data_IF_339397766301
#
_entry.id   IF_339397766301
#
_cell.length_a   1.000
_cell.length_b   1.000
_cell.length_c   1.000
_cell.angle_alpha   90.00
_cell.angle_beta   90.00
_cell.angle_gamma   90.00
#
_symmetry.space_group_name_H-M   'P 1'
#
loop_
_entity.id
_entity.type
_entity.pdbx_description
1 polymer ?
#
# COMPACT_ATOMS: atom_id res chain seq x y z
N UNK A 1 -39.66 -5.96 40.00
CA UNK A 1 -37.63 -6.27 39.52
C UNK A 1 -37.25 -5.95 38.67
N UNK A 2 -36.36 -5.16 38.62
CA UNK A 2 -36.14 -4.42 37.66
C UNK A 2 -34.86 -5.45 36.02
N UNK A 3 -35.61 -5.63 35.08
CA UNK A 3 -35.30 -6.15 34.25
C UNK A 3 -34.38 -4.94 33.16
N UNK A 4 -32.84 -5.04 33.65
CA UNK A 4 -31.84 -4.14 32.78
C UNK A 4 -31.15 -4.97 31.25
N UNK A 5 -32.41 -5.22 30.17
CA UNK A 5 -31.82 -5.27 29.45
C UNK A 5 -30.98 -4.06 28.30
N UNK A 6 -29.50 -5.15 28.78
CA UNK A 6 -27.96 -4.05 28.05
C UNK A 6 -28.16 -3.74 26.36
N UNK A 7 -28.69 -2.12 26.51
CA UNK A 7 -28.60 -2.11 24.72
C UNK A 7 -27.17 -1.91 24.44
N UNK A 8 -26.67 -3.00 24.23
CA UNK A 8 -25.33 -3.17 23.52
C UNK A 8 -24.82 -2.15 22.36
N UNK A 9 -24.24 -0.60 22.22
CA UNK A 9 -24.30 0.19 21.42
C UNK A 9 -23.66 -0.77 20.20
N UNK A 10 -24.30 -0.66 18.52
CA UNK A 10 -24.12 -1.03 17.24
C UNK A 10 -22.81 -0.44 17.65
N UNK A 11 -21.90 0.41 18.10
CA UNK A 11 -20.53 0.65 17.80
C UNK A 11 -19.46 -0.60 18.42
N UNK A 12 -20.09 -1.18 19.45
CA UNK A 12 -19.52 -1.98 20.21
C UNK A 12 -19.48 -3.09 19.59
N UNK A 13 -20.53 -3.59 18.92
CA UNK A 13 -20.45 -4.54 18.05
C UNK A 13 -19.67 -4.52 16.70
N UNK A 14 -19.44 -3.24 16.13
CA UNK A 14 -18.97 -3.16 14.99
C UNK A 14 -17.21 -3.37 15.57
N UNK A 15 -16.97 -2.50 16.55
CA UNK A 15 -15.73 -2.76 17.03
C UNK A 15 -15.02 -4.13 17.25
N UNK A 16 -15.91 -4.54 17.85
CA UNK A 16 -15.43 -6.39 18.03
C UNK A 16 -15.45 -7.02 16.49
N UNK A 17 -16.29 -6.84 15.62
CA UNK A 17 -16.05 -7.48 14.56
C UNK A 17 -14.98 -7.20 13.93
N UNK A 18 -14.54 -5.85 13.95
CA UNK A 18 -13.36 -5.21 13.06
C UNK A 18 -11.95 -5.77 13.95
N UNK A 19 -12.05 -5.63 15.47
CA UNK A 19 -11.00 -6.93 15.71
C UNK A 19 -10.66 -8.11 15.81
N UNK A 20 -12.31 -8.90 15.36
CA UNK A 20 -11.94 -10.09 15.21
C UNK A 20 -11.65 -10.78 14.36
N UNK A 21 -12.06 -9.56 13.16
CA UNK A 21 -11.30 -9.82 11.64
C UNK A 21 -9.67 -9.74 11.73
N UNK A 22 -8.93 -8.63 12.09
CA UNK A 22 -8.27 -8.12 12.55
C UNK A 22 -7.08 -9.45 12.93
N UNK A 23 -7.41 -9.72 14.32
CA UNK A 23 -7.04 -11.00 14.53
C UNK A 23 -6.85 -12.63 14.16
N UNK A 24 -8.19 -12.68 13.46
CA UNK A 24 -8.39 -14.03 12.40
C UNK A 24 -7.21 -13.98 11.28
N UNK A 25 -6.81 -12.09 10.29
CA UNK A 25 -5.98 -12.12 9.53
C UNK A 25 -4.48 -11.98 10.00
N UNK A 26 -4.39 -11.79 11.76
CA UNK A 26 -2.89 -11.92 11.99
C UNK A 26 -2.48 -13.44 12.48
N UNK A 27 -3.38 -14.57 12.80
CA UNK A 27 -2.67 -15.91 12.99
C UNK A 27 -2.77 -16.42 10.96
N UNK A 28 -1.58 -16.81 10.70
CA UNK A 28 -1.68 -17.54 9.43
C UNK A 28 -1.76 -19.20 9.30
N UNK A 29 -2.93 -19.05 10.32
CA UNK A 29 -3.53 -20.79 10.10
C UNK A 29 -4.82 -20.96 9.03
N UNK A 30 -5.39 -19.58 8.90
CA UNK A 30 -6.52 -19.59 7.80
C UNK A 30 -6.61 -19.11 6.35
N UNK A 31 -6.52 -19.77 5.57
CA UNK A 31 -6.39 -18.80 4.02
C UNK A 31 -7.63 -18.41 3.75
N UNK A 32 -7.12 -16.83 3.49
CA UNK A 32 -7.43 -15.43 3.22
C UNK A 32 -9.07 -15.92 2.04
N UNK A 33 -10.52 -15.82 2.62
CA UNK A 33 -11.29 -15.70 1.95
C UNK A 33 -11.27 -15.34 0.26
N UNK A 34 -10.97 -16.07 -0.61
CA UNK A 34 -11.55 -15.71 -2.10
C UNK A 34 -12.18 -14.17 -2.07
N UNK A 35 -11.75 -13.07 -2.81
CA UNK A 35 -12.39 -12.05 -2.92
C UNK A 35 -13.78 -11.91 -3.26
N UNK A 36 -14.80 -11.60 -2.73
CA UNK A 36 -16.27 -11.81 -3.77
C UNK A 36 -15.78 -10.76 -4.42
N UNK A 37 -16.45 -10.40 -5.56
CA UNK A 37 -16.97 -9.72 -6.69
C UNK A 37 -17.91 -9.02 -6.16
N UNK A 38 -17.75 -7.74 -5.73
CA UNK A 38 -18.45 -6.35 -5.37
C UNK A 38 -18.25 -5.34 -6.69
N UNK A 39 -19.17 -4.31 -7.06
CA UNK A 39 -19.61 -3.63 -7.60
C UNK A 39 -18.30 -2.11 -6.81
N UNK A 40 -18.59 -2.37 -5.68
CA UNK A 40 -17.72 -1.20 -4.67
C UNK A 40 -16.14 -1.15 -4.87
N UNK A 41 -15.36 -0.20 -4.84
CA UNK A 41 -14.13 -0.26 -5.20
C UNK A 41 -13.52 -0.44 -3.68
N UNK A 42 -12.48 -1.43 -3.84
CA UNK A 42 -11.45 -2.01 -2.73
C UNK A 42 -11.02 -0.60 -2.60
N UNK A 43 -11.18 -0.09 -0.95
CA UNK A 43 -9.94 1.01 -0.39
C UNK A 43 -8.40 0.37 0.04
N UNK A 44 -7.31 0.69 -0.71
CA UNK A 44 -6.19 -0.23 -0.74
C UNK A 44 -5.31 0.58 0.79
N UNK A 45 -5.84 1.61 1.39
CA UNK A 45 -5.38 2.11 2.42
C UNK A 45 -5.50 1.42 3.50
N UNK A 46 -6.77 0.94 3.74
CA UNK A 46 -7.64 0.16 4.90
C UNK A 46 -7.91 -1.55 4.47
N UNK A 47 -7.90 -1.87 3.44
CA UNK A 47 -8.04 -3.29 3.17
C UNK A 47 -6.46 -4.22 3.43
N UNK A 48 -7.10 -4.90 4.50
CA UNK A 48 -5.74 -5.95 4.28
C UNK A 48 -6.00 -7.12 3.30
N UNK A 49 -4.99 -7.30 2.95
CA UNK A 49 -5.02 -8.67 1.94
C UNK A 49 -5.20 -8.27 0.56
N UNK A 50 -5.48 -6.96 0.22
CA UNK A 50 -5.59 -6.53 -1.02
C UNK A 50 -4.79 -7.05 -2.04
N UNK A 51 -3.46 -7.04 -1.91
CA UNK A 51 -2.57 -7.30 -2.70
C UNK A 51 -2.28 -9.04 -3.08
N UNK A 52 -2.62 -9.42 -2.06
CA UNK A 52 -2.81 -11.06 -2.05
C UNK A 52 -4.15 -11.54 -3.07
N UNK A 53 -5.38 -10.34 -2.65
CA UNK A 53 -6.49 -10.70 -3.19
C UNK A 53 -6.38 -10.68 -4.55
N UNK A 54 -5.35 -9.71 -4.82
CA UNK A 54 -5.35 -9.26 -6.38
C UNK A 54 -4.20 -10.16 -7.14
N UNK A 55 -3.63 -10.47 -6.16
CA UNK A 55 -2.39 -11.65 -7.06
C UNK A 55 -2.29 -12.72 -6.47
N UNK A 56 -3.92 -14.00 -6.85
CA UNK A 56 -3.25 -15.30 -6.02
C UNK A 56 -2.58 -15.80 -6.35
N UNK A 57 -2.27 -16.17 -7.47
CA UNK A 57 -1.37 -16.92 -8.46
C UNK A 57 -0.09 -16.35 -7.70
N UNK A 58 0.16 -15.62 -7.72
CA UNK A 58 1.65 -14.93 -6.95
C UNK A 58 1.86 -15.29 -5.56
N UNK A 59 0.33 -15.44 -4.69
CA UNK A 59 0.90 -15.55 -3.60
C UNK A 59 -0.35 -17.19 -3.07
N UNK A 60 0.20 -17.74 -3.27
CA UNK A 60 -0.89 -19.25 -3.17
C UNK A 60 -1.00 -19.63 -1.66
N UNK A 61 -0.27 -18.66 -0.68
CA UNK A 61 -0.37 -19.04 0.69
C UNK A 61 -1.15 -18.28 1.51
N UNK A 62 -2.05 -17.14 0.91
CA UNK A 62 -2.73 -16.07 1.73
C UNK A 62 -1.51 -15.06 1.78
N UNK A 63 -0.30 -15.40 2.07
CA UNK A 63 0.73 -14.75 3.17
C UNK A 63 1.11 -13.47 2.57
N UNK A 64 2.10 -12.51 3.77
CA UNK A 64 3.11 -11.32 3.30
C UNK A 64 2.46 -10.10 2.47
N UNK A 65 0.91 -9.90 3.01
CA UNK A 65 0.48 -8.98 2.49
C UNK A 65 0.99 -8.05 2.43
N UNK A 66 1.12 -6.26 2.08
CA UNK A 66 1.38 -5.20 2.50
C UNK A 66 1.75 -4.80 3.67
N UNK A 67 -0.01 -5.05 4.12
CA UNK A 67 -0.68 -4.30 5.17
C UNK A 67 -0.70 -5.34 6.51
N UNK A 68 0.03 -6.46 6.32
CA UNK A 68 -0.54 -7.44 7.43
C UNK A 68 0.72 -7.22 8.33
N UNK A 69 0.41 -7.67 9.73
CA UNK A 69 1.12 -7.57 10.40
C UNK A 69 2.77 -7.50 10.05
N UNK A 70 3.77 -7.16 10.52
CA UNK A 70 5.26 -7.35 10.52
C UNK A 70 6.05 -7.75 11.48
N UNK A 71 6.83 -8.05 11.68
CA UNK A 71 7.39 -7.63 12.56
C UNK A 71 8.46 -6.38 12.96
N UNK A 72 8.83 -6.21 11.76
CA UNK A 72 8.99 -4.89 11.41
C UNK A 72 8.51 -3.93 11.26
N UNK A 73 8.27 -3.19 10.86
CA UNK A 73 7.65 -1.66 10.22
C UNK A 73 8.93 -1.87 8.51
N UNK A 74 7.75 -2.07 7.60
CA UNK A 74 8.52 -2.07 6.67
C UNK A 74 7.74 -1.20 5.19
N UNK A 75 8.46 -0.07 4.79
CA UNK A 75 8.14 0.96 3.99
C UNK A 75 7.61 0.02 2.89
N UNK A 76 7.01 0.57 2.24
CA UNK A 76 6.27 0.06 0.94
C UNK A 76 6.98 -0.15 -0.46
N UNK A 77 8.12 0.38 -0.33
CA UNK A 77 9.59 0.19 -1.25
C UNK A 77 9.78 -0.83 -0.78
N UNK A 78 10.58 -1.09 0.08
CA UNK A 78 11.40 -2.17 1.05
C UNK A 78 10.22 -3.18 0.87
N UNK A 79 9.34 -3.49 1.07
CA UNK A 79 8.48 -4.33 0.56
C UNK A 79 8.38 -5.09 -0.90
N UNK A 80 8.19 -3.87 -1.78
CA UNK A 80 8.01 -4.52 -3.35
C UNK A 80 9.87 -4.98 -3.57
N UNK A 81 11.05 -4.28 -3.09
CA UNK A 81 11.98 -4.80 -3.37
C UNK A 81 12.39 -5.81 -3.02
N UNK A 82 11.91 -6.92 -1.68
CA UNK A 82 11.70 -8.12 -1.38
C UNK A 82 11.18 -8.70 -2.08
N UNK A 83 9.80 -8.47 -2.43
CA UNK A 83 9.37 -9.11 -3.31
C UNK A 83 10.10 -9.51 -4.56
N UNK A 84 10.51 -8.87 -5.27
CA UNK A 84 11.16 -8.76 -6.39
C UNK A 84 12.36 -9.56 -6.67
N UNK A 85 13.37 -9.63 -5.40
CA UNK A 85 14.69 -10.67 -4.78
C UNK A 85 14.08 -11.87 -4.59
N UNK A 86 12.50 -12.07 -4.60
CA UNK A 86 11.94 -13.64 -4.36
C UNK A 86 12.69 -14.18 -5.28
N UNK A 87 12.91 -15.69 -4.78
CA UNK A 87 13.81 -16.74 -4.86
C UNK A 87 13.47 -17.11 -6.34
N UNK A 88 12.12 -17.45 -6.74
CA UNK A 88 11.81 -17.65 -8.49
C UNK A 88 12.26 -16.17 -9.37
N UNK A 89 11.56 -15.56 -8.78
CA UNK A 89 11.54 -14.28 -9.71
C UNK A 89 9.96 -13.65 -10.07
N UNK A 90 9.40 -14.54 -9.47
CA UNK A 90 7.71 -14.45 -10.05
C UNK A 90 7.38 -13.37 -10.39
N UNK A 91 7.35 -12.65 -9.23
CA UNK A 91 6.86 -10.93 -8.73
C UNK A 91 7.54 -9.59 -10.04
N UNK A 92 8.49 -10.24 -9.92
CA UNK A 92 9.67 -9.33 -11.55
C UNK A 92 9.16 -9.43 -12.42
N UNK A 93 9.00 -11.24 -12.77
CA UNK A 93 8.39 -11.64 -14.13
C UNK A 93 6.69 -10.76 -14.53
N UNK A 94 6.20 -10.99 -13.95
CA UNK A 94 5.31 -10.67 -13.80
C UNK A 94 4.95 -9.16 -14.17
N UNK A 95 4.11 -8.26 -14.68
CA UNK A 95 4.45 -6.65 -15.27
C UNK A 95 3.44 -6.18 -14.84
N UNK A 96 2.35 -6.76 -14.08
CA UNK A 96 1.40 -6.32 -13.54
C UNK A 96 1.83 -5.99 -12.06
N UNK A 97 2.27 -6.79 -11.41
CA UNK A 97 2.42 -6.83 -9.98
C UNK A 97 3.87 -5.15 -10.06
N UNK A 98 4.89 -5.70 -10.72
CA UNK A 98 5.70 -4.18 -11.44
C UNK A 98 5.12 -2.82 -11.30
N UNK A 99 3.99 -3.41 -12.24
CA UNK A 99 2.93 -1.56 -12.05
C UNK A 99 2.27 -1.83 -10.87
N UNK A 100 1.85 -2.83 -10.36
CA UNK A 100 1.21 -2.05 -9.00
C UNK A 100 2.29 -1.71 -7.82
N UNK A 101 3.62 -2.16 -7.91
CA UNK A 101 4.73 -1.82 -7.09
C UNK A 101 5.09 -0.52 -7.19
N UNK A 102 5.39 0.07 -8.59
CA UNK A 102 4.99 1.10 -8.91
C UNK A 102 4.33 2.09 -8.88
N UNK A 103 3.10 2.12 -8.77
CA UNK A 103 2.13 2.65 -8.55
C UNK A 103 2.13 3.02 -6.90
N UNK A 104 1.43 1.82 -6.25
CA UNK A 104 1.79 1.72 -4.76
C UNK A 104 2.66 2.80 -4.47
N UNK A 105 4.12 2.51 -4.93
CA UNK A 105 5.21 3.46 -4.09
C UNK A 105 5.28 5.08 -4.32
N UNK A 106 4.50 5.07 -5.44
CA UNK A 106 4.54 6.39 -5.90
C UNK A 106 3.41 7.28 -5.27
N UNK A 107 2.01 6.33 -4.75
CA UNK A 107 1.09 6.74 -4.02
C UNK A 107 1.38 6.85 -2.70
N UNK A 108 2.45 6.17 -2.08
CA UNK A 108 2.56 6.13 -0.74
C UNK A 108 3.51 7.35 -0.68
N UNK A 109 4.50 7.60 -1.88
CA UNK A 109 5.45 8.81 -1.63
C UNK A 109 4.60 10.36 -1.85
N UNK A 110 3.53 10.40 -2.69
CA UNK A 110 2.70 11.36 -2.88
C UNK A 110 1.97 12.00 -1.56
N UNK A 111 1.33 11.44 -1.01
CA UNK A 111 0.86 11.20 0.35
C UNK A 111 1.68 11.78 1.62
N UNK A 112 3.23 11.17 1.88
CA UNK A 112 4.04 11.93 2.56
C UNK A 112 4.29 13.19 2.42
N UNK A 113 4.63 13.29 1.43
CA UNK A 113 5.30 14.60 0.17
C UNK A 113 4.25 15.99 0.30
N UNK A 114 3.11 15.61 0.55
CA UNK A 114 1.35 16.10 0.33
C UNK A 114 1.93 16.47 1.94
N UNK A 115 1.80 15.93 2.69
CA UNK A 115 2.19 16.16 4.21
C UNK A 115 3.05 16.78 4.81
N UNK A 116 4.17 16.87 4.14
CA UNK A 116 5.82 17.53 4.25
C UNK A 116 5.16 18.72 3.65
N UNK A 117 4.72 19.19 2.87
CA UNK A 117 4.01 20.54 2.28
C UNK A 117 3.14 21.43 2.81
N UNK A 118 2.37 21.11 3.39
CA UNK A 118 1.88 20.96 3.89
C UNK A 118 2.18 21.87 5.53
N UNK A 119 3.06 20.82 6.21
CA UNK A 119 3.82 20.67 7.49
C UNK A 119 4.08 22.44 6.98
N UNK A 120 4.89 22.38 5.97
CA UNK A 120 6.28 23.72 5.78
C UNK A 120 5.44 24.80 5.66
N UNK A 121 4.58 24.61 5.10
CA UNK A 121 3.20 26.22 4.77
C UNK A 121 2.91 26.51 6.07
N UNK A 122 3.54 27.47 6.94
CA UNK A 122 2.88 27.79 8.63
C UNK A 122 1.85 28.15 8.39
N UNK A 123 0.87 28.93 7.08
CA UNK A 123 -0.33 29.22 7.22
C UNK A 123 -1.37 28.17 6.83
N UNK A 124 -1.09 27.17 6.35
CA UNK A 124 -1.89 26.20 6.07
C UNK A 124 -1.38 24.54 7.07
N UNK A 125 -0.13 24.73 7.88
CA UNK A 125 0.24 23.56 8.93
C UNK A 125 -1.24 23.03 9.57
N UNK A 126 -1.91 24.07 10.34
CA UNK A 126 -2.91 24.03 11.45
C UNK A 126 -4.36 23.60 10.51
N UNK A 127 -4.17 23.70 9.39
CA UNK A 127 -5.87 24.02 8.81
C UNK A 127 -6.67 22.25 9.59
N UNK A 128 -7.72 22.30 9.47
CA UNK A 128 -8.42 21.27 9.41
C UNK A 128 -8.99 21.43 7.59
N UNK A 129 -9.13 19.72 7.41
CA UNK A 129 -9.38 19.47 6.05
C UNK A 129 -10.88 20.18 5.34
N UNK A 130 -11.56 20.69 6.22
CA UNK A 130 -13.01 21.96 6.02
C UNK A 130 -12.33 22.90 5.33
N UNK A 131 -11.36 23.94 6.29
CA UNK A 131 -10.58 24.61 5.85
C UNK A 131 -9.45 25.25 4.47
N UNK A 132 -9.08 24.06 4.98
CA UNK A 132 -8.18 23.96 3.44
C UNK A 132 -8.75 23.74 2.07
N UNK A 133 -9.88 22.95 2.09
CA UNK A 133 -10.49 22.80 1.02
C UNK A 133 -11.58 24.30 0.45
N UNK A 134 -11.69 25.34 1.71
CA UNK A 134 -11.70 26.84 1.35
C UNK A 134 -10.42 27.34 0.70
N UNK A 135 -9.04 27.29 1.32
CA UNK A 135 -8.19 27.63 1.11
C UNK A 135 -7.60 27.43 -0.33
N UNK A 136 -8.01 26.48 -0.91
CA UNK A 136 -7.62 26.16 -2.09
C UNK A 136 -8.29 26.63 -3.11
N UNK A 137 -10.05 27.20 -2.85
CA UNK A 137 -10.60 27.83 -3.58
C UNK A 137 -10.04 29.42 -3.35
N UNK A 138 -9.70 29.82 -2.41
CA UNK A 138 -8.90 31.05 -2.39
C UNK A 138 -7.94 31.40 -3.19
N UNK A 139 -6.92 30.27 -3.19
CA UNK A 139 -5.63 30.24 -3.58
C UNK A 139 -5.65 29.40 -4.71
N UNK A 140 -5.51 29.33 -5.88
CA UNK A 140 -5.32 28.09 -7.00
C UNK A 140 -3.75 27.89 -7.15
N UNK A 141 -3.04 29.01 -6.94
CA UNK A 141 -1.73 28.69 -6.71
C UNK A 141 -1.10 27.81 -5.93
N UNK A 142 -2.02 27.66 -4.46
CA UNK A 142 -1.01 26.79 -3.88
C UNK A 142 -1.77 25.14 -4.51
N UNK A 143 -2.52 24.83 -4.59
CA UNK A 143 -2.67 22.86 -5.37
C UNK A 143 -1.55 23.41 -6.62
N UNK A 144 -0.87 23.73 -7.48
CA UNK A 144 0.00 24.36 -8.69
C UNK A 144 1.34 23.95 -7.50
N UNK A 145 1.55 24.82 -6.76
CA UNK A 145 2.68 24.50 -5.65
C UNK A 145 2.79 22.91 -5.20
N UNK A 146 1.68 22.51 -4.76
CA UNK A 146 1.72 21.03 -4.15
C UNK A 146 1.96 20.26 -5.20
N UNK A 147 1.34 20.19 -6.38
CA UNK A 147 1.65 19.49 -7.41
C UNK A 147 2.90 19.56 -7.94
N UNK A 148 4.07 20.73 -7.89
CA UNK A 148 4.96 20.75 -8.29
C UNK A 148 5.78 20.37 -7.16
N UNK A 149 5.66 20.50 -6.19
CA UNK A 149 6.35 19.95 -5.04
C UNK A 149 6.22 18.34 -5.17
N UNK A 150 5.59 17.09 -5.23
CA UNK A 150 5.32 16.22 -5.78
C UNK A 150 6.12 15.44 -6.84
N UNK A 151 5.67 16.35 -7.94
CA UNK A 151 6.75 15.92 -8.93
C UNK A 151 8.32 16.03 -9.10
N UNK A 152 8.62 17.14 -7.93
CA UNK A 152 10.02 17.60 -7.63
C UNK A 152 10.50 16.53 -7.25
N UNK A 153 9.91 15.95 -6.28
CA UNK A 153 10.72 15.04 -4.95
C UNK A 153 10.91 13.78 -5.65
N UNK A 154 10.01 13.04 -5.55
CA UNK A 154 10.25 11.55 -5.43
C UNK A 154 9.44 10.48 -7.08
N UNK A 155 8.93 10.86 -7.87
CA UNK A 155 8.66 9.98 -8.72
C UNK A 155 9.77 9.22 -9.70
N UNK A 156 11.07 10.03 -9.96
CA UNK A 156 12.21 9.36 -11.17
C UNK A 156 12.94 8.45 -9.91
N UNK A 157 13.12 9.08 -8.39
CA UNK A 157 14.04 8.30 -7.47
C UNK A 157 13.49 6.70 -7.46
N UNK A 158 12.28 6.74 -6.74
CA UNK A 158 11.57 5.49 -6.37
C UNK A 158 11.19 4.36 -7.85
N UNK A 159 10.80 5.03 -8.78
CA UNK A 159 10.82 4.25 -9.94
C UNK A 159 12.54 3.68 -10.39
N UNK A 160 12.78 4.99 -10.43
CA UNK A 160 14.50 4.31 -10.58
C UNK A 160 15.30 3.16 -10.01
N UNK A 161 14.55 3.17 -8.43
CA UNK A 161 15.40 2.22 -7.83
C UNK A 161 14.92 1.08 -7.98
N UNK A 162 13.24 0.87 -7.98
CA UNK A 162 12.53 -0.34 -8.21
C UNK A 162 12.90 -0.35 -9.83
N UNK A 163 13.19 -0.16 -10.61
CA UNK A 163 13.65 -0.86 -12.16
C UNK A 163 14.84 -1.09 -11.97
N UNK A 164 15.96 -0.24 -11.58
CA UNK A 164 17.19 -0.71 -11.37
C UNK A 164 17.27 -1.91 -10.95
N UNK A 165 16.59 -2.40 -9.82
CA UNK A 165 16.63 -3.18 -9.12
C UNK A 165 16.34 -4.46 -9.97
N UNK A 166 14.62 -4.52 -10.67
CA UNK A 166 14.05 -5.28 -11.71
C UNK A 166 15.48 -5.85 -12.64
N UNK A 167 15.69 -4.50 -13.40
CA UNK A 167 16.95 -4.82 -14.42
C UNK A 167 18.29 -5.65 -13.70
N UNK A 168 18.44 -5.63 -12.51
CA UNK A 168 19.85 -6.63 -11.78
C UNK A 168 19.10 -7.40 -11.92
N UNK A 169 17.94 -7.90 -11.66
CA UNK A 169 17.32 -8.95 -11.07
C UNK A 169 17.39 -10.31 -12.88
N UNK A 170 16.33 -9.17 -13.79
CA UNK A 170 16.78 -9.76 -15.44
C UNK A 170 17.93 -10.21 -15.67
N UNK A 171 18.90 -9.19 -15.20
CA UNK A 171 20.31 -9.05 -16.07
C UNK A 171 21.09 -10.59 -15.27
N UNK A 172 21.06 -11.02 -13.97
CA UNK A 172 21.41 -11.95 -13.54
C UNK A 172 20.43 -13.57 -14.05
N UNK A 173 19.62 -13.09 -14.17
CA UNK A 173 18.73 -14.57 -14.63
C UNK A 173 19.26 -14.89 -15.64
N UNK A 174 19.20 -13.57 -16.50
CA UNK A 174 19.60 -13.69 -17.95
C UNK A 174 21.07 -14.57 -18.24
N UNK A 175 22.14 -13.88 -17.55
CA UNK A 175 23.38 -14.68 -17.57
C UNK A 175 23.45 -16.25 -16.86
N UNK A 176 22.85 -16.75 -15.62
CA UNK A 176 22.43 -17.79 -15.31
C UNK A 176 22.30 -18.97 -16.13
N UNK A 177 21.01 -18.24 -16.85
CA UNK A 177 20.40 -19.47 -18.28
C UNK A 177 21.72 -19.91 -19.26
N UNK A 178 22.34 -18.46 -19.63
CA UNK A 178 23.79 -18.74 -20.64
C UNK A 178 25.08 -19.56 -20.16
N UNK A 179 25.16 -19.53 -19.00
CA UNK A 179 26.31 -20.14 -18.01
C UNK A 179 25.75 -21.63 -17.49
N UNK A 180 24.44 -21.65 -18.18
CA UNK A 180 23.95 -23.82 -17.87
C UNK A 180 23.96 -24.56 -18.49
N UNK A 181 24.32 -23.99 -19.61
CA UNK A 181 24.14 -24.62 -20.78
C UNK A 181 25.53 -25.17 -21.77
N UNK A 182 26.45 -24.89 -20.82
CA UNK A 182 27.49 -25.77 -21.43
C UNK A 182 27.87 -26.93 -20.39
#
# INVERSE_FOLDING_TARGET
>A
MKQLFLLIPQTLLFHQKKTHRIESVLTHDAPLPWPNISSEPINEFITVGYVVMAFPALFPTGAADLRSLHQASVSPLEYFQHLFKYKDCRFARNPRSVFLAMDNTNRWSSLQNGKICLQRNTDISNLTAAQLKDKFREDPGLMYRLMCFNSSIRARQLTGDLVAEIYSIWFNSWDQQRFSSH
#
